data_IF_191364798605
#
_entry.id   IF_191364798605
#
_cell.length_a   1.000
_cell.length_b   1.000
_cell.length_c   1.000
_cell.angle_alpha   90.00
_cell.angle_beta   90.00
_cell.angle_gamma   90.00
#
_symmetry.space_group_name_H-M   'P 1'
#
loop_
_entity.id
_entity.type
_entity.pdbx_description
1 polymer ?
#
# COMPACT_ATOMS: atom_id res chain seq x y z
N UNK A 1 -5.83 -45.23 22.54
CA UNK A 1 -6.84 -44.53 21.71
C UNK A 1 -5.98 -43.33 21.36
N UNK A 2 -5.61 -42.98 19.70
CA UNK A 2 -4.97 -42.11 19.25
C UNK A 2 -5.92 -41.30 19.07
N UNK A 3 -5.28 -39.89 19.27
CA UNK A 3 -5.93 -38.66 18.55
C UNK A 3 -4.98 -38.39 17.89
N UNK A 4 -4.77 -38.39 16.56
CA UNK A 4 -4.15 -37.29 15.59
C UNK A 4 -5.08 -36.44 15.67
N UNK A 5 -4.55 -35.10 15.85
CA UNK A 5 -5.03 -33.92 15.27
C UNK A 5 -4.61 -33.20 14.17
N UNK A 6 -5.04 -34.07 12.99
CA UNK A 6 -4.64 -33.57 11.37
C UNK A 6 -4.54 -31.79 11.57
N UNK A 7 -3.76 -30.91 11.45
CA UNK A 7 -3.28 -29.51 11.52
C UNK A 7 -3.73 -28.96 9.75
N UNK A 8 -4.98 -28.90 9.63
CA UNK A 8 -4.87 -28.59 8.47
C UNK A 8 -3.73 -27.79 7.62
N UNK A 9 -2.76 -27.78 7.28
CA UNK A 9 -1.57 -26.87 6.12
C UNK A 9 -2.82 -26.23 5.14
N UNK A 10 -2.74 -24.88 5.28
CA UNK A 10 -3.43 -24.30 4.00
C UNK A 10 -2.88 -23.85 3.19
N UNK A 11 -3.16 -24.31 2.67
CA UNK A 11 -2.38 -23.84 0.36
C UNK A 11 -1.54 -22.93 0.42
N UNK A 12 -0.19 -23.13 0.06
CA UNK A 12 0.43 -22.32 0.11
C UNK A 12 -0.50 -21.21 -1.38
N UNK A 13 -0.65 -20.03 -1.07
CA UNK A 13 -0.99 -19.07 -2.34
C UNK A 13 0.37 -19.62 -3.04
N UNK A 14 -0.01 -19.77 -4.31
CA UNK A 14 0.65 -19.82 -5.91
C UNK A 14 0.74 -18.18 -5.68
N UNK A 15 2.23 -18.02 -5.21
CA UNK A 15 2.96 -16.55 -5.99
C UNK A 15 3.19 -16.38 -7.16
N UNK A 16 2.76 -15.58 -8.26
CA UNK A 16 2.90 -15.27 -9.19
C UNK A 16 4.61 -15.34 -9.83
N UNK A 17 5.05 -15.76 -10.62
CA UNK A 17 6.46 -16.19 -10.89
C UNK A 17 7.13 -14.37 -11.55
N UNK A 18 5.66 -13.86 -11.81
CA UNK A 18 6.18 -12.48 -12.05
C UNK A 18 6.96 -11.51 -10.91
N UNK A 19 6.94 -11.49 -9.75
CA UNK A 19 7.38 -10.94 -9.05
C UNK A 19 8.96 -11.38 -8.29
N UNK A 20 9.85 -12.03 -9.71
CA UNK A 20 10.88 -12.12 -9.27
C UNK A 20 12.13 -11.18 -8.95
N UNK A 21 13.58 -11.84 -8.87
CA UNK A 21 14.39 -10.86 -9.22
C UNK A 21 14.71 -9.83 -10.30
N UNK A 22 14.36 -10.99 -11.61
CA UNK A 22 14.36 -10.12 -12.72
C UNK A 22 12.98 -8.40 -13.36
N UNK A 23 12.31 -9.00 -12.03
CA UNK A 23 11.08 -8.17 -12.62
C UNK A 23 11.66 -6.88 -11.31
N UNK A 24 12.30 -7.01 -10.30
CA UNK A 24 12.56 -6.22 -9.06
C UNK A 24 14.17 -5.13 -10.10
N UNK A 25 14.71 -6.09 -10.47
CA UNK A 25 15.87 -5.61 -11.32
C UNK A 25 15.47 -4.58 -12.27
N UNK A 26 14.34 -4.64 -12.91
CA UNK A 26 14.05 -4.05 -13.90
C UNK A 26 13.03 -2.64 -13.58
N UNK A 27 13.01 -3.09 -12.88
CA UNK A 27 11.94 -1.53 -11.98
C UNK A 27 12.43 -0.92 -11.17
N UNK A 28 13.31 -1.41 -10.17
CA UNK A 28 13.73 -0.85 -9.14
C UNK A 28 15.24 -0.36 -8.76
N UNK A 29 16.26 -1.66 -9.91
CA UNK A 29 17.41 -0.85 -9.46
C UNK A 29 18.22 -0.64 -10.85
N UNK A 30 17.90 -1.03 -12.06
CA UNK A 30 18.05 -0.57 -13.07
C UNK A 30 18.24 1.13 -13.28
N UNK A 31 19.22 1.74 -13.97
CA UNK A 31 19.57 3.40 -13.61
C UNK A 31 18.19 3.88 -14.79
N UNK A 32 18.20 2.96 -15.86
CA UNK A 32 16.96 3.31 -17.28
C UNK A 32 15.85 3.25 -16.74
N UNK A 33 15.42 2.05 -16.21
CA UNK A 33 14.09 1.41 -16.60
C UNK A 33 13.50 1.88 -15.19
N UNK A 34 14.23 2.20 -14.10
CA UNK A 34 13.43 2.34 -12.41
C UNK A 34 12.39 3.25 -12.68
N UNK A 35 11.21 2.82 -12.09
CA UNK A 35 9.99 3.64 -11.98
C UNK A 35 9.94 4.62 -10.50
N UNK A 36 11.01 4.20 -9.41
CA UNK A 36 10.35 5.29 -8.02
C UNK A 36 12.16 5.11 -7.66
N UNK A 37 12.52 6.73 -7.05
CA UNK A 37 13.88 6.99 -6.70
C UNK A 37 13.82 6.53 -4.84
N UNK A 38 14.68 6.72 -4.47
CA UNK A 38 14.57 7.12 -2.78
C UNK A 38 14.34 8.42 -2.34
N UNK A 39 14.63 9.58 -3.07
CA UNK A 39 14.23 10.87 -2.83
C UNK A 39 12.87 10.73 -3.12
N UNK A 40 11.79 10.74 -3.97
CA UNK A 40 10.88 10.27 -4.15
C UNK A 40 9.85 9.91 -2.71
N UNK A 41 10.10 8.76 -2.62
CA UNK A 41 10.05 8.40 -1.55
C UNK A 41 10.05 9.00 -0.35
N UNK A 42 11.21 9.80 -0.10
CA UNK A 42 11.53 10.32 0.79
C UNK A 42 10.44 11.71 0.83
N UNK A 43 10.46 12.43 -0.21
CA UNK A 43 9.66 13.43 -0.11
C UNK A 43 8.12 12.98 -0.17
N UNK A 44 7.49 11.85 -0.73
CA UNK A 44 6.20 11.14 -0.13
C UNK A 44 6.05 11.12 1.16
N UNK A 45 6.64 10.54 2.16
CA UNK A 45 6.48 10.31 3.82
C UNK A 45 7.11 11.59 3.87
N UNK A 46 7.40 12.84 4.11
CA UNK A 46 7.69 14.07 4.22
C UNK A 46 5.94 14.76 4.13
N UNK A 47 5.80 14.82 3.00
CA UNK A 47 4.37 15.40 2.75
C UNK A 47 3.15 14.55 3.53
N UNK A 48 3.07 13.29 3.43
CA UNK A 48 2.15 12.52 4.38
C UNK A 48 2.39 12.55 5.97
N UNK A 49 3.28 13.12 6.46
CA UNK A 49 3.90 13.48 7.90
C UNK A 49 3.25 14.76 8.17
N UNK A 50 3.35 15.35 7.36
CA UNK A 50 3.25 17.24 7.46
C UNK A 50 1.63 16.78 7.80
N UNK A 51 0.90 16.38 6.75
CA UNK A 51 -0.48 16.19 6.62
C UNK A 51 -0.98 15.86 7.49
N UNK A 52 -0.37 14.53 8.70
CA UNK A 52 -1.04 14.30 9.49
C UNK A 52 -0.51 14.89 10.71
N UNK A 53 0.73 15.45 11.15
CA UNK A 53 0.63 16.59 12.17
C UNK A 53 0.28 18.35 11.90
N UNK A 54 -0.47 18.12 11.10
CA UNK A 54 -0.80 19.22 10.40
C UNK A 54 -2.51 18.97 11.20
N UNK A 55 -3.10 18.60 10.82
CA UNK A 55 -4.58 17.00 11.35
C UNK A 55 -4.22 16.45 12.58
N UNK A 56 -3.35 16.81 13.09
CA UNK A 56 -3.26 16.50 15.11
C UNK A 56 -3.22 14.91 14.96
N UNK A 57 -3.22 14.28 14.00
CA UNK A 57 -3.37 12.63 14.26
C UNK A 57 -1.95 12.39 14.38
N UNK A 58 -1.90 11.56 15.67
CA UNK A 58 -0.79 10.76 15.94
C UNK A 58 -0.42 9.45 15.08
N UNK A 59 0.50 9.31 14.66
CA UNK A 59 1.08 7.60 14.40
C UNK A 59 1.96 7.08 15.10
N UNK A 60 1.92 5.73 15.79
CA UNK A 60 2.58 4.50 16.09
C UNK A 60 2.89 3.40 15.41
N UNK A 61 1.58 3.11 14.80
CA UNK A 61 1.68 2.18 13.93
C UNK A 61 1.69 2.03 12.16
N UNK A 62 2.52 1.84 11.28
CA UNK A 62 2.93 1.64 9.77
C UNK A 62 2.52 0.48 9.39
N UNK A 63 1.41 0.14 8.69
CA UNK A 63 1.58 -0.70 7.22
C UNK A 63 2.25 -0.35 5.99
N UNK A 64 3.01 -0.88 5.33
CA UNK A 64 3.32 -0.36 4.32
C UNK A 64 2.90 -1.97 3.23
N UNK A 65 1.66 -1.84 2.52
CA UNK A 65 0.94 -2.83 1.80
C UNK A 65 1.57 -2.95 0.65
N UNK A 66 2.09 -3.88 0.03
CA UNK A 66 3.22 -4.19 -1.10
C UNK A 66 4.44 -3.22 -0.90
N UNK A 67 5.33 -3.42 0.20
CA UNK A 67 6.45 -2.66 0.18
C UNK A 67 7.43 -2.59 -0.95
N UNK A 68 7.43 -3.82 -1.65
CA UNK A 68 8.70 -4.11 -2.34
C UNK A 68 10.01 -3.97 -2.10
N UNK A 69 10.81 -3.40 -2.09
CA UNK A 69 11.96 -2.88 -1.69
C UNK A 69 12.13 -2.28 -0.37
N UNK A 70 11.44 -1.75 0.02
CA UNK A 70 11.44 -1.18 1.39
C UNK A 70 11.61 0.21 1.58
N UNK A 71 11.80 1.09 0.28
CA UNK A 71 12.35 2.79 -0.04
C UNK A 71 11.72 3.64 1.27
N UNK A 72 10.08 2.99 1.69
CA UNK A 72 9.50 4.15 2.38
C UNK A 72 10.39 3.71 4.02
N UNK A 73 10.65 2.63 4.22
CA UNK A 73 10.92 2.68 6.07
C UNK A 73 11.98 3.42 6.25
N UNK A 74 12.88 3.70 5.58
CA UNK A 74 14.05 4.47 6.25
C UNK A 74 13.41 5.93 5.96
N UNK A 75 12.57 6.03 5.06
CA UNK A 75 11.84 7.32 4.84
C UNK A 75 11.03 7.77 6.50
N UNK A 76 10.18 6.95 6.27
CA UNK A 76 9.38 6.81 7.70
C UNK A 76 10.17 7.17 9.11
N UNK A 77 11.56 6.19 9.21
CA UNK A 77 11.95 6.21 10.14
C UNK A 77 12.58 7.72 10.33
N UNK A 78 12.70 8.71 9.51
CA UNK A 78 13.38 9.98 9.90
C UNK A 78 12.24 10.80 10.58
N UNK A 79 10.82 10.81 9.87
CA UNK A 79 9.81 11.82 9.94
C UNK A 79 8.76 11.42 11.21
N UNK A 80 8.42 9.85 11.17
CA UNK A 80 8.00 9.43 12.09
C UNK A 80 8.70 8.57 13.10
N UNK A 81 9.57 9.06 13.74
CA UNK A 81 10.66 8.27 14.55
C UNK A 81 9.64 7.20 15.34
N UNK A 82 9.00 7.37 15.84
CA UNK A 82 7.70 6.83 16.97
C UNK A 82 7.44 5.65 16.39
N UNK A 83 6.89 5.57 15.10
CA UNK A 83 6.41 4.51 14.57
C UNK A 83 6.97 3.06 14.43
N UNK A 84 6.24 2.06 14.72
CA UNK A 84 6.75 0.72 14.57
C UNK A 84 6.22 0.43 12.57
N UNK A 85 6.90 0.15 12.10
CA UNK A 85 7.21 -0.10 10.62
C UNK A 85 6.92 -1.63 10.42
N UNK A 86 5.72 -2.04 9.64
CA UNK A 86 5.71 -3.61 9.22
C UNK A 86 5.65 -3.27 7.74
N UNK A 87 6.55 -4.20 6.71
CA UNK A 87 6.61 -4.42 5.48
C UNK A 87 5.49 -5.54 5.48
N UNK A 88 4.69 -5.42 4.48
CA UNK A 88 3.88 -6.65 3.65
C UNK A 88 3.80 -6.54 2.36
N UNK A 89 4.13 -7.88 1.76
CA UNK A 89 4.77 -8.14 0.57
C UNK A 89 4.49 -9.29 0.29
N UNK A 90 3.98 -9.45 -1.34
CA UNK A 90 3.43 -10.81 -2.09
C UNK A 90 4.92 -11.27 -2.49
N UNK A 91 5.80 -10.91 -3.04
CA UNK A 91 6.87 -11.75 -3.90
C UNK A 91 7.65 -12.14 -2.17
N UNK A 92 7.81 -13.80 -2.55
CA UNK A 92 8.41 -14.69 -1.92
C UNK A 92 10.00 -14.19 -2.08
N UNK A 93 10.38 -13.39 -2.89
CA UNK A 93 11.81 -13.00 -3.29
C UNK A 93 12.31 -11.79 -2.46
N UNK A 94 11.39 -11.02 -2.42
CA UNK A 94 11.59 -9.92 -1.55
C UNK A 94 11.10 -10.09 0.21
N UNK A 95 10.30 -11.25 0.78
CA UNK A 95 10.47 -11.12 1.72
C UNK A 95 11.57 -12.15 2.06
N UNK A 96 11.54 -12.91 1.62
CA UNK A 96 12.69 -13.76 2.01
C UNK A 96 14.44 -13.16 2.08
N UNK A 97 14.49 -11.74 0.95
CA UNK A 97 15.80 -11.03 1.02
C UNK A 97 15.93 -9.88 2.53
N UNK A 98 14.34 -9.33 2.73
CA UNK A 98 14.60 -8.63 3.71
C UNK A 98 13.41 -8.56 4.53
N UNK A 99 12.95 -10.02 5.07
CA UNK A 99 12.53 -10.12 5.90
C UNK A 99 10.87 -9.52 5.97
N UNK A 100 10.27 -9.61 5.10
CA UNK A 100 9.14 -8.69 5.18
C UNK A 100 8.12 -10.02 5.67
N UNK A 101 6.90 -9.32 6.25
CA UNK A 101 5.73 -10.23 6.48
C UNK A 101 4.92 -10.48 5.16
N UNK A 102 4.99 -12.23 4.59
CA UNK A 102 4.23 -12.51 3.34
C UNK A 102 2.96 -12.43 3.62
N UNK A 103 2.55 -11.77 1.54
CA UNK A 103 1.06 -12.19 2.24
C UNK A 103 0.30 -10.85 0.96
N UNK A 104 -1.09 -10.93 0.79
CA UNK A 104 -1.63 -10.36 0.04
C UNK A 104 -2.63 -9.12 0.55
N UNK A 105 -2.70 -8.23 0.22
CA UNK A 105 -3.23 -6.92 1.02
C UNK A 105 -5.02 -7.40 0.75
N UNK A 106 -5.18 -7.80 -0.33
CA UNK A 106 -6.70 -8.46 -0.69
C UNK A 106 -7.04 -8.92 0.88
N UNK A 107 -6.21 -10.29 1.53
CA UNK A 107 -6.28 -11.20 2.84
C UNK A 107 -5.89 -11.11 3.80
N UNK A 108 -4.58 -10.20 3.98
CA UNK A 108 -3.99 -9.69 5.23
C UNK A 108 -5.14 -9.77 6.67
N UNK A 109 -4.68 -9.95 7.89
CA UNK A 109 -5.70 -10.11 8.75
C UNK A 109 -4.32 -10.30 9.95
N UNK A 110 -4.05 -8.97 10.35
CA UNK A 110 -3.56 -8.72 11.42
C UNK A 110 -4.25 -8.65 13.01
N UNK A 111 -3.34 -8.77 13.96
CA UNK A 111 -4.02 -8.83 15.13
C UNK A 111 -5.00 -7.67 15.64
N UNK A 112 -4.37 -6.65 15.09
CA UNK A 112 -4.71 -5.35 15.21
C UNK A 112 -4.38 -4.33 13.85
N UNK A 113 -5.10 -3.55 13.61
CA UNK A 113 -5.44 -2.59 13.02
C UNK A 113 -4.22 -1.48 13.00
N UNK A 114 -3.58 -0.48 11.91
CA UNK A 114 -2.74 -0.08 11.98
C UNK A 114 -2.98 1.33 11.69
N UNK A 115 -2.42 2.63 12.38
CA UNK A 115 -2.31 4.22 12.45
C UNK A 115 -2.81 4.58 11.12
N UNK A 116 -1.19 3.94 10.55
CA UNK A 116 -1.21 4.77 8.50
C UNK A 116 -1.11 3.25 8.12
N UNK A 117 -1.81 3.11 7.12
CA UNK A 117 -1.78 2.24 6.35
C UNK A 117 -0.94 2.87 4.53
N UNK A 118 0.00 2.41 4.30
CA UNK A 118 0.37 2.93 2.41
C UNK A 118 0.46 1.70 1.76
N UNK A 119 -0.34 2.44 0.75
CA UNK A 119 -0.32 1.08 0.20
C UNK A 119 -0.73 2.06 -1.75
N UNK A 120 1.07 1.87 -2.21
CA UNK A 120 1.29 2.56 -2.93
C UNK A 120 1.89 1.56 -4.41
N UNK A 121 0.94 1.88 -5.68
CA UNK A 121 0.66 1.08 -6.97
C UNK A 121 0.94 -0.14 -6.45
N UNK A 122 -0.21 -0.87 -6.24
CA UNK A 122 -0.30 -2.29 -6.12
C UNK A 122 -1.72 -2.66 -6.61
N UNK A 123 -2.79 -2.23 -6.36
CA UNK A 123 -3.93 -2.55 -6.80
C UNK A 123 -3.90 -3.40 -8.14
N UNK A 124 -3.29 -2.30 -9.15
CA UNK A 124 -3.12 -2.77 -10.65
C UNK A 124 -2.85 -3.58 -10.98
N UNK A 125 -2.19 -4.58 -10.09
CA UNK A 125 -1.88 -5.54 -10.32
C UNK A 125 -2.33 -6.81 -9.40
N UNK A 126 -3.62 -6.83 -9.15
CA UNK A 126 -4.78 -7.83 -8.69
C UNK A 126 -5.84 -7.93 -9.38
N UNK A 127 -6.19 -9.00 -9.83
CA UNK A 127 -7.50 -9.13 -10.97
C UNK A 127 -8.93 -8.34 -9.85
N UNK A 128 -9.85 -8.10 -10.15
CA UNK A 128 -10.84 -7.26 -10.03
C UNK A 128 -11.81 -7.93 -8.67
N UNK A 129 -11.76 -9.02 -8.67
CA UNK A 129 -12.23 -9.47 -7.50
C UNK A 129 -11.41 -9.38 -6.26
N UNK A 130 -10.03 -10.03 -6.29
CA UNK A 130 -9.52 -9.55 -4.91
C UNK A 130 -9.23 -7.86 -5.42
N UNK A 131 -8.71 -7.46 -6.11
CA UNK A 131 -8.87 -5.65 -5.98
C UNK A 131 -10.05 -5.17 -4.99
N UNK A 132 -11.00 -6.30 -4.96
CA UNK A 132 -12.47 -5.60 -4.13
C UNK A 132 -11.96 -5.77 -2.91
N UNK A 133 -11.37 -7.41 -2.77
CA UNK A 133 -11.10 -7.40 -1.83
C UNK A 133 -10.51 -6.73 -0.45
N UNK A 134 -9.45 -5.99 -1.17
CA UNK A 134 -8.11 -5.68 -0.82
C UNK A 134 -8.51 -3.94 -0.56
N UNK A 135 -9.61 -3.82 -1.23
CA UNK A 135 -10.04 -1.89 -0.94
C UNK A 135 -11.01 -1.93 0.33
N UNK A 136 -11.71 -3.62 0.51
CA UNK A 136 -12.45 -3.51 1.64
C UNK A 136 -11.81 -3.84 2.97
N UNK A 137 -10.60 -4.90 2.48
CA UNK A 137 -9.74 -4.66 4.13
C UNK A 137 -8.50 -3.63 4.12
N UNK A 138 -8.06 -2.80 3.30
CA UNK A 138 -7.70 -1.33 3.42
C UNK A 138 -8.92 -0.30 4.14
N UNK A 139 -9.91 -0.94 4.16
CA UNK A 139 -10.67 -0.03 5.15
C UNK A 139 -10.95 -0.10 6.73
N UNK A 140 -10.20 -2.16 7.09
CA UNK A 140 -10.50 -2.12 8.18
C UNK A 140 -9.26 -2.52 8.26
N UNK A 141 -7.95 -2.70 7.89
CA UNK A 141 -6.50 -2.18 7.87
C UNK A 141 -6.01 -0.92 8.89
N UNK A 142 -6.75 0.28 7.99
CA UNK A 142 -6.82 1.82 8.13
C UNK A 142 -7.37 2.31 9.89
N UNK A 143 -6.85 2.35 10.92
CA UNK A 143 -7.52 3.20 12.06
C UNK A 143 -7.26 4.59 11.66
N UNK A 144 -6.45 5.03 11.37
CA UNK A 144 -6.30 6.78 11.40
C UNK A 144 -6.53 7.35 9.57
N UNK A 145 -5.49 6.72 9.30
CA UNK A 145 -4.89 6.89 7.90
C UNK A 145 -4.87 6.03 7.00
N UNK A 146 -5.28 6.50 5.35
CA UNK A 146 -4.40 5.75 4.18
C UNK A 146 -4.07 6.66 3.73
N UNK A 147 -2.60 6.11 3.17
CA UNK A 147 -1.84 6.60 1.97
C UNK A 147 -2.75 5.59 0.69
N UNK A 148 -3.17 6.55 -0.45
CA UNK A 148 -3.13 5.46 -1.55
C UNK A 148 -3.13 5.87 -2.82
N UNK A 149 -2.42 5.47 -3.93
CA UNK A 149 -1.89 5.41 -5.25
C UNK A 149 -2.19 4.12 -5.69
N UNK A 150 -3.09 3.98 -7.40
CA UNK A 150 -2.92 3.29 -7.73
C UNK A 150 -3.25 3.75 -9.61
N UNK A 151 -2.82 2.85 -10.15
CA UNK A 151 -2.22 3.40 -11.79
C UNK A 151 -4.08 3.05 -12.42
N UNK A 152 -4.18 4.45 -12.62
CA UNK A 152 -5.83 4.31 -13.22
C UNK A 152 -5.80 4.15 -14.52
N UNK A 153 -7.07 4.23 -15.19
CA UNK A 153 -7.32 4.03 -16.82
C UNK A 153 -6.78 6.02 -17.58
N UNK A 154 -7.32 6.62 -16.35
CA UNK A 154 -7.01 7.84 -16.64
C UNK A 154 -5.07 8.72 -16.88
N UNK A 155 -5.14 7.93 -16.05
CA UNK A 155 -3.10 8.47 -15.67
C UNK A 155 -2.88 7.79 -16.56
N UNK A 156 -3.11 6.16 -17.18
CA UNK A 156 -2.00 5.31 -18.22
C UNK A 156 -2.65 6.52 -19.45
N UNK A 157 -3.65 7.01 -19.87
CA UNK A 157 -3.47 7.75 -21.21
C UNK A 157 -3.00 9.35 -20.86
N UNK A 158 -2.48 9.86 -19.89
CA UNK A 158 -2.29 11.39 -19.94
C UNK A 158 -0.96 11.63 -19.18
N UNK A 159 -0.50 11.18 -17.97
CA UNK A 159 0.70 11.03 -16.95
C UNK A 159 1.76 9.96 -16.87
N UNK A 160 1.15 8.92 -17.61
CA UNK A 160 2.06 8.14 -17.45
C UNK A 160 3.32 7.87 -18.44
N UNK A 161 4.41 7.75 -18.44
CA UNK A 161 5.45 7.29 -19.12
C UNK A 161 5.43 5.90 -19.31
N UNK A 162 4.87 5.23 -20.35
CA UNK A 162 4.60 3.92 -20.81
C UNK A 162 5.77 3.24 -21.16
N UNK A 163 6.49 4.02 -21.38
CA UNK A 163 8.06 3.15 -21.70
C UNK A 163 9.03 2.57 -20.27
N UNK A 164 8.66 3.24 -19.34
CA UNK A 164 8.87 2.70 -17.88
C UNK A 164 8.00 1.87 -17.10
N UNK A 165 6.19 1.82 -17.34
CA UNK A 165 5.38 1.37 -16.65
C UNK A 165 5.27 -0.31 -17.09
N UNK A 166 5.34 -1.07 -15.97
CA UNK A 166 4.58 -2.38 -16.12
C UNK A 166 3.07 -2.21 -17.38
N UNK A 167 3.04 -3.00 -18.48
CA UNK A 167 1.90 -3.10 -19.25
C UNK A 167 1.09 -4.20 -18.88
N UNK A 168 1.78 -5.15 -18.15
CA UNK A 168 1.19 -6.41 -17.48
C UNK A 168 -0.26 -6.12 -16.57
N UNK A 169 -0.75 -5.18 -15.96
CA UNK A 169 -1.91 -4.92 -15.35
C UNK A 169 -2.98 -4.37 -15.58
N UNK A 170 -4.52 -4.44 -14.66
CA UNK A 170 -5.49 -4.17 -14.08
C UNK A 170 -5.92 -3.37 -13.86
N UNK A 171 -5.91 -2.37 -15.13
CA UNK A 171 -6.03 -1.11 -15.11
C UNK A 171 -7.73 -0.54 -14.53
N UNK A 172 -7.90 0.48 -13.94
CA UNK A 172 -9.54 0.52 -13.53
C UNK A 172 -9.86 2.25 -13.53
N UNK A 173 -10.34 2.62 -13.18
CA UNK A 173 -11.31 4.13 -13.58
C UNK A 173 -10.88 4.57 -11.93
N UNK A 174 -9.93 5.66 -12.17
CA UNK A 174 -9.99 6.55 -10.80
C UNK A 174 -11.11 6.47 -10.18
N UNK A 175 -12.67 6.60 -10.37
CA UNK A 175 -14.16 7.01 -9.79
C UNK A 175 -14.04 5.62 -9.17
N UNK A 176 -13.70 3.91 -9.60
CA UNK A 176 -14.20 2.91 -8.97
C UNK A 176 -13.50 3.15 -7.59
N UNK A 177 -11.82 3.50 -7.87
CA UNK A 177 -11.15 3.30 -6.10
C UNK A 177 -11.85 4.59 -5.53
N UNK A 178 -12.09 6.00 -5.79
CA UNK A 178 -13.10 6.64 -4.61
C UNK A 178 -13.94 6.26 -4.39
N UNK A 179 -14.90 5.55 -4.87
CA UNK A 179 -16.02 5.37 -4.39
C UNK A 179 -16.18 4.25 -3.57
N UNK A 180 -15.11 3.15 -3.88
CA UNK A 180 -15.00 2.74 -2.00
C UNK A 180 -13.98 2.98 -1.08
N UNK A 181 -13.49 4.24 -1.50
CA UNK A 181 -12.58 4.56 -0.55
C UNK A 181 -13.37 5.76 0.42
N UNK A 182 -14.15 6.58 -0.10
CA UNK A 182 -14.98 7.42 0.11
C UNK A 182 -15.92 6.64 1.71
N UNK A 183 -16.40 5.56 1.20
CA UNK A 183 -16.85 4.89 2.56
C UNK A 183 -16.75 4.37 3.90
N UNK A 184 -15.00 5.00 3.62
CA UNK A 184 -14.56 5.05 5.10
C UNK A 184 -13.33 6.06 5.38
N UNK A 185 -13.25 7.14 4.96
CA UNK A 185 -12.48 8.61 4.49
C UNK A 185 -12.50 8.91 4.05
N UNK A 186 -12.23 10.32 4.38
CA UNK A 186 -12.19 11.56 3.59
C UNK A 186 -10.86 11.78 2.80
N UNK A 187 -11.10 12.71 1.84
CA UNK A 187 -9.52 12.69 1.12
C UNK A 187 -9.40 14.18 1.30
N UNK A 188 -8.00 14.27 1.74
CA UNK A 188 -7.28 15.77 2.12
C UNK A 188 -6.68 15.78 1.37
N UNK A 189 -6.19 15.48 0.22
CA UNK A 189 -5.36 16.09 -1.31
C UNK A 189 -4.29 14.53 -1.42
N UNK A 190 -3.50 14.45 -2.31
CA UNK A 190 -2.23 14.08 -2.51
C UNK A 190 -2.27 12.37 -2.26
N UNK A 191 -3.13 12.25 -1.87
CA UNK A 191 -3.31 10.77 -1.47
C UNK A 191 -3.80 10.09 -0.55
N UNK A 192 -3.79 11.22 0.23
CA UNK A 192 -3.66 11.15 2.08
C UNK A 192 -5.59 11.12 1.78
N UNK A 193 -6.01 9.86 2.57
CA UNK A 193 -7.11 9.83 3.30
C UNK A 193 -7.33 9.58 4.52
N UNK A 194 -8.25 9.69 4.94
CA UNK A 194 -8.69 10.43 6.62
C UNK A 194 -9.65 9.42 7.18
N UNK A 195 -9.43 8.64 7.92
CA UNK A 195 -10.64 7.59 8.73
C UNK A 195 -12.12 9.00 9.18
N UNK A 196 -12.97 8.55 8.57
CA UNK A 196 -14.01 9.42 9.14
C UNK A 196 -14.33 9.27 10.71
N UNK A 197 -14.20 8.44 11.01
CA UNK A 197 -14.30 8.56 12.32
C UNK A 197 -12.90 8.81 13.49
N UNK A 198 -12.14 9.89 12.76
CA UNK A 198 -10.84 10.40 13.28
C UNK A 198 -10.63 12.00 13.16
N UNK A 199 -11.95 12.42 12.00
CA UNK A 199 -11.93 13.06 11.71
C UNK A 199 -13.12 14.54 12.40
N UNK A 200 -12.43 14.97 13.48
CA UNK A 200 -13.63 15.68 14.23
C UNK A 200 -13.96 17.39 13.61
N UNK A 201 -12.80 17.36 13.06
CA UNK A 201 -13.12 19.09 12.69
C UNK A 201 -12.98 18.82 10.83
N UNK A 202 -13.98 19.47 10.10
CA UNK A 202 -13.81 19.88 8.56
C UNK A 202 -13.84 20.78 7.92
N UNK A 203 -13.37 21.54 7.40
CA UNK A 203 -13.49 23.26 7.19
C UNK A 203 -14.34 22.86 6.01
N UNK A 204 -15.05 24.34 5.86
CA UNK A 204 -15.72 24.20 4.19
C UNK A 204 -14.90 23.82 3.26
N UNK A 205 -13.84 24.96 2.83
CA UNK A 205 -13.33 24.48 1.73
C UNK A 205 -12.57 22.78 1.44
N UNK A 206 -12.97 21.98 2.33
CA UNK A 206 -12.07 20.96 2.16
C UNK A 206 -13.21 19.69 1.91
N UNK A 207 -14.90 20.22 2.14
CA UNK A 207 -15.83 19.18 1.85
C UNK A 207 -15.67 18.89 0.66
#
# INVERSE_FOLDING_TARGET
MSLDGALSIANPVKTPTRFDAAFFKRFYFDRETKVVTREEMRARAELIAAILRQAQLPIRTILDAGCGIGMLKPAFARVLKRARYVGLEASEYLCRRYGWTRGSVADFKPAAPFDLVVCYDVLQYLDDRAAARAMANLGRLSRVALYFSALTIEDWRRNCDRSRTDRAVNMRPAAWYRARLRRHFYYLGLGVWIRKTRMTVRWALES
#
